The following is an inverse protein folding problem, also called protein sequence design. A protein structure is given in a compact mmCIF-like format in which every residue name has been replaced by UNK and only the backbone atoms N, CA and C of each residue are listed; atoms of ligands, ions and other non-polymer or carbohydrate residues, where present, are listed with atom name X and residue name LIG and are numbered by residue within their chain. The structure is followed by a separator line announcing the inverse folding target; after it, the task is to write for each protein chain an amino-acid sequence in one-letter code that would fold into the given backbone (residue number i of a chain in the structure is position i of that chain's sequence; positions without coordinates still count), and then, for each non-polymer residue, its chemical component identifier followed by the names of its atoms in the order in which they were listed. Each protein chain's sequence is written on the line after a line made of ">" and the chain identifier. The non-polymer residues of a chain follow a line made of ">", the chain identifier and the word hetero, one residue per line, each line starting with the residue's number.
data_IF_924375093556
#
_entry.id   IF_924375093556
#
_cell.length_a   1.000
_cell.length_b   1.000
_cell.length_c   1.000
_cell.angle_alpha   90.00
_cell.angle_beta   90.00
_cell.angle_gamma   90.00
#
_symmetry.space_group_name_H-M   'P 1'
#
loop_
_entity.id
_entity.type
_entity.pdbx_description
1 polymer ?
#
# COMPACT_ATOMS: atom_id res chain seq x y z
N UNK A 1 -54.59 23.19 16.43
CA UNK A 1 -53.25 22.95 15.89
C UNK A 1 -53.33 21.83 14.37
N UNK A 2 -53.51 22.21 13.59
CA UNK A 2 -53.41 21.27 12.44
C UNK A 2 -52.47 20.74 12.10
N UNK A 3 -51.95 20.25 12.07
CA UNK A 3 -50.26 19.66 11.71
C UNK A 3 -50.25 19.04 10.04
N UNK A 4 -49.95 19.68 9.25
CA UNK A 4 -49.81 19.83 8.33
C UNK A 4 -48.71 19.22 7.72
N UNK A 5 -49.35 17.77 7.81
CA UNK A 5 -48.44 16.31 7.17
C UNK A 5 -48.11 16.73 5.65
N UNK A 6 -46.74 17.24 5.32
CA UNK A 6 -46.04 17.10 4.09
C UNK A 6 -45.88 15.48 3.59
N UNK A 7 -46.84 15.02 2.68
CA UNK A 7 -46.08 13.65 2.25
C UNK A 7 -45.19 14.01 1.40
N UNK A 8 -44.26 13.17 1.32
CA UNK A 8 -42.87 12.87 0.40
C UNK A 8 -43.97 11.86 -1.03
N UNK A 9 -43.31 13.00 -2.53
CA UNK A 9 -43.89 12.07 -3.22
C UNK A 9 -43.19 10.94 -3.81
N UNK A 10 -43.68 9.90 -4.57
CA UNK A 10 -42.79 8.68 -5.13
C UNK A 10 -41.79 9.14 -6.37
N UNK A 11 -42.28 10.55 -7.05
CA UNK A 11 -41.69 10.75 -7.60
C UNK A 11 -40.25 11.82 -7.31
N UNK A 12 -39.79 12.40 -6.09
CA UNK A 12 -39.16 12.93 -5.94
C UNK A 12 -38.21 11.85 -5.54
N UNK A 13 -38.53 10.72 -4.65
CA UNK A 13 -37.48 9.64 -3.60
C UNK A 13 -36.91 8.93 -5.35
N UNK A 14 -37.49 8.48 -6.41
CA UNK A 14 -37.18 8.43 -7.61
C UNK A 14 -36.16 9.15 -8.09
N UNK A 15 -36.27 10.60 -8.31
CA UNK A 15 -35.40 11.02 -9.03
C UNK A 15 -34.02 11.05 -8.39
N UNK A 16 -34.08 11.15 -6.93
CA UNK A 16 -33.06 11.16 -5.86
C UNK A 16 -32.34 9.88 -5.84
N UNK A 17 -32.82 8.48 -6.16
CA UNK A 17 -32.44 7.57 -6.56
C UNK A 17 -31.41 7.02 -7.38
N UNK A 18 -31.66 7.81 -9.02
CA UNK A 18 -31.69 7.97 -9.98
C UNK A 18 -30.27 9.09 -10.02
N UNK A 19 -30.13 10.29 -9.35
CA UNK A 19 -28.92 11.09 -9.14
C UNK A 19 -27.97 10.19 -8.79
N UNK A 20 -28.23 9.72 -7.42
CA UNK A 20 -27.37 8.76 -6.57
C UNK A 20 -27.09 7.58 -7.00
N UNK A 21 -27.34 7.06 -8.33
CA UNK A 21 -27.07 5.62 -8.75
C UNK A 21 -25.78 6.09 -9.95
N UNK A 22 -26.28 7.48 -11.21
CA UNK A 22 -25.37 8.16 -11.79
C UNK A 22 -24.01 8.15 -11.11
N UNK A 23 -23.88 8.86 -9.50
CA UNK A 23 -22.80 9.22 -8.76
C UNK A 23 -22.31 8.40 -8.56
N UNK A 24 -22.86 7.66 -8.13
CA UNK A 24 -22.56 6.50 -7.12
C UNK A 24 -21.42 5.24 -8.80
N UNK A 25 -22.16 5.18 -9.79
CA UNK A 25 -21.47 4.58 -11.22
C UNK A 25 -20.38 5.33 -11.38
N UNK A 26 -19.53 6.29 -11.09
CA UNK A 26 -18.77 7.11 -11.54
C UNK A 26 -17.75 7.09 -9.62
N UNK A 27 -18.09 6.78 -9.09
CA UNK A 27 -17.19 7.38 -7.82
C UNK A 27 -16.96 6.30 -7.48
N UNK A 28 -17.31 4.28 -7.11
CA UNK A 28 -16.57 3.54 -7.28
C UNK A 28 -16.09 2.98 -7.34
N UNK A 29 -15.76 3.25 -9.08
CA UNK A 29 -14.22 2.51 -9.59
C UNK A 29 -13.47 3.61 -9.69
N UNK A 30 -13.34 5.05 -9.33
CA UNK A 30 -12.75 6.30 -9.37
C UNK A 30 -12.30 5.58 -7.74
N UNK A 31 -12.60 5.50 -6.78
CA UNK A 31 -12.24 5.63 -5.43
C UNK A 31 -11.64 4.09 -5.62
N UNK A 32 -12.11 3.07 -5.79
CA UNK A 32 -10.93 1.74 -6.18
C UNK A 32 -9.73 1.71 -6.40
N UNK A 33 -9.71 2.67 -7.82
CA UNK A 33 -8.36 2.83 -8.15
C UNK A 33 -7.02 4.07 -7.40
N UNK A 34 -8.35 5.01 -6.73
CA UNK A 34 -7.32 5.88 -5.58
C UNK A 34 -6.77 4.91 -4.38
N UNK A 35 -7.79 4.19 -3.81
CA UNK A 35 -7.17 3.20 -2.68
C UNK A 35 -6.08 2.06 -3.30
N UNK A 36 -6.22 1.58 -4.79
CA UNK A 36 -4.86 0.87 -4.98
C UNK A 36 -3.75 1.92 -5.14
N UNK A 37 -4.07 2.83 -5.45
CA UNK A 37 -2.34 3.83 -5.40
C UNK A 37 -2.05 4.20 -4.03
N UNK A 38 -3.29 4.11 -3.42
CA UNK A 38 -2.73 4.47 -1.94
C UNK A 38 -2.02 3.41 -1.15
N UNK A 39 -2.06 2.02 -1.44
CA UNK A 39 -1.27 0.90 -1.08
C UNK A 39 0.10 0.68 -1.99
N UNK A 40 -0.02 1.20 -3.38
CA UNK A 40 0.89 1.67 -4.01
C UNK A 40 2.13 2.43 -3.59
N UNK A 41 1.70 3.55 -3.07
CA UNK A 41 2.62 4.28 -2.12
C UNK A 41 2.81 4.01 -0.61
N UNK A 42 2.30 3.42 -0.50
CA UNK A 42 2.59 2.56 1.19
C UNK A 42 3.44 1.69 1.17
N UNK A 43 3.07 0.45 0.03
CA UNK A 43 4.72 -0.31 -0.49
C UNK A 43 5.91 0.66 -0.64
N UNK A 44 5.67 1.52 -1.35
CA UNK A 44 6.79 2.60 -1.90
C UNK A 44 7.56 2.97 -0.65
N UNK A 45 6.92 3.82 0.21
CA UNK A 45 7.18 4.18 1.04
C UNK A 45 7.99 3.40 2.11
N UNK A 46 7.58 1.87 2.52
CA UNK A 46 8.20 0.83 3.03
C UNK A 46 9.41 0.28 2.82
N UNK A 47 9.50 0.27 1.22
CA UNK A 47 10.77 -0.07 0.73
C UNK A 47 11.36 1.24 0.89
N UNK A 48 11.67 2.38 0.81
CA UNK A 48 12.57 3.30 0.98
C UNK A 48 13.01 3.28 2.59
N UNK A 49 12.18 2.96 3.65
CA UNK A 49 12.70 3.11 4.69
C UNK A 49 13.26 1.84 4.99
N UNK A 50 13.04 1.01 4.21
CA UNK A 50 13.85 -0.31 4.28
C UNK A 50 14.84 0.07 3.68
N UNK A 51 15.51 0.82 2.68
CA UNK A 51 16.49 1.06 2.36
C UNK A 51 17.24 1.58 2.88
N UNK A 52 16.87 2.64 4.17
CA UNK A 52 17.48 3.44 5.01
C UNK A 52 17.87 1.73 6.19
N UNK A 53 17.25 1.13 6.28
CA UNK A 53 17.34 0.37 7.42
C UNK A 53 18.64 -0.53 6.80
N UNK A 54 18.43 -1.05 6.01
CA UNK A 54 19.96 -1.61 5.14
C UNK A 54 20.92 -1.13 5.28
N UNK A 55 21.00 0.13 5.27
CA UNK A 55 22.32 1.32 4.97
C UNK A 55 22.81 0.72 6.14
N UNK A 56 21.91 1.57 7.68
CA UNK A 56 21.92 1.08 8.59
C UNK A 56 22.67 -0.06 9.28
N UNK A 57 21.99 -1.19 9.12
CA UNK A 57 22.67 -2.76 9.38
C UNK A 57 24.26 -2.46 8.51
N UNK A 58 24.12 -2.21 7.19
CA UNK A 58 25.89 -2.17 6.72
C UNK A 58 26.79 -1.67 7.34
N UNK A 59 26.46 -0.32 8.24
CA UNK A 59 27.20 0.43 8.35
C UNK A 59 27.50 -0.11 9.60
N UNK A 60 26.62 -0.89 10.55
CA UNK A 60 26.87 -1.71 12.11
C UNK A 60 28.00 -3.32 11.55
N UNK A 61 27.33 -3.38 10.14
CA UNK A 61 27.94 -5.25 10.22
C UNK A 61 28.96 -5.56 9.12
N UNK A 62 29.74 -4.07 8.75
CA UNK A 62 30.99 -4.46 7.78
C UNK A 62 30.22 -4.17 6.48
N UNK A 63 29.27 -3.53 6.16
CA UNK A 63 28.61 -3.26 4.43
C UNK A 63 28.04 -4.98 4.36
N UNK A 64 27.71 -5.52 5.03
CA UNK A 64 26.30 -6.74 4.60
C UNK A 64 25.37 -6.40 4.82
N UNK A 65 24.45 -6.32 4.19
CA UNK A 65 23.14 -5.83 4.23
C UNK A 65 21.86 -7.90 4.78
N UNK A 66 21.23 -7.25 5.12
CA UNK A 66 20.07 -8.38 5.83
C UNK A 66 19.19 -9.02 4.66
N UNK A 67 18.56 -10.29 4.64
CA UNK A 67 17.77 -10.70 3.54
C UNK A 67 16.93 -11.38 4.57
N UNK A 68 15.52 -11.71 3.89
CA UNK A 68 14.27 -12.43 4.94
C UNK A 68 12.79 -11.82 4.34
N UNK A 69 12.26 -12.60 5.12
CA UNK A 69 10.65 -12.06 4.69
C UNK A 69 10.13 -11.50 6.51
N UNK A 70 9.92 -9.68 6.27
CA UNK A 70 9.41 -9.19 7.02
C UNK A 70 7.57 -8.27 7.27
N UNK A 71 6.61 -8.54 7.87
CA UNK A 71 5.78 -8.54 8.11
C UNK A 71 5.33 -7.73 9.66
N UNK A 72 4.39 -7.18 9.56
CA UNK A 72 3.90 -6.52 11.16
C UNK A 72 3.71 -7.14 11.90
N UNK A 73 3.78 -8.90 11.57
CA UNK A 73 3.50 -9.60 12.84
C UNK A 73 5.02 -10.16 13.02
N UNK A 74 6.00 -10.34 12.07
CA UNK A 74 7.17 -10.58 12.54
C UNK A 74 8.12 -9.45 11.66
N UNK A 75 8.65 -8.71 12.53
CA UNK A 75 9.52 -7.70 12.26
C UNK A 75 11.03 -8.52 11.47
N UNK A 76 11.78 -7.65 10.75
CA UNK A 76 13.25 -8.26 10.25
C UNK A 76 14.01 -7.23 10.51
N UNK A 77 15.34 -7.60 11.66
CA UNK A 77 16.05 -7.11 12.43
C UNK A 77 15.60 -5.57 12.84
N UNK A 78 14.61 -5.71 13.40
CA UNK A 78 14.00 -4.35 14.14
C UNK A 78 13.43 -3.19 12.79
N UNK A 79 13.07 -4.33 11.48
CA UNK A 79 12.64 -3.09 10.72
C UNK A 79 11.51 -4.17 10.74
N UNK A 80 10.06 -2.83 10.73
CA UNK A 80 8.40 -3.74 10.49
C UNK A 80 7.67 -3.03 9.34
N UNK A 81 7.42 -3.40 8.63
CA UNK A 81 6.54 -3.01 7.48
C UNK A 81 5.14 -2.12 7.75
N UNK A 82 4.44 -1.21 7.56
CA UNK A 82 3.14 -0.51 7.59
C UNK A 82 1.80 -2.09 7.24
N UNK A 83 1.23 -1.82 7.96
CA UNK A 83 0.03 -2.92 8.09
C UNK A 83 -0.19 -3.40 6.60
N UNK A 84 -0.14 -4.92 6.55
CA UNK A 84 -0.76 -5.76 5.45
C UNK A 84 -0.03 -5.44 4.15
N UNK A 85 1.12 -5.04 4.75
CA UNK A 85 2.52 -5.17 3.14
C UNK A 85 3.32 -6.30 3.89
N UNK A 86 3.96 -7.29 3.19
CA UNK A 86 4.97 -8.19 3.26
C UNK A 86 5.85 -7.42 2.29
N UNK A 87 7.33 -7.94 2.89
CA UNK A 87 8.09 -7.28 2.72
C UNK A 87 8.98 -8.95 2.03
N UNK A 88 9.84 -8.82 1.42
CA UNK A 88 10.92 -9.91 1.23
C UNK A 88 12.09 -9.33 0.62
N UNK A 89 13.12 -9.31 1.51
CA UNK A 89 14.04 -8.73 1.39
C UNK A 89 15.36 -10.16 0.99
N UNK A 90 16.50 -9.38 0.01
CA UNK A 90 17.28 -10.95 -0.30
C UNK A 90 18.57 -10.06 -0.34
N UNK A 91 19.85 -10.52 0.20
CA UNK A 91 20.54 -10.12 0.79
C UNK A 91 21.95 -10.88 -0.84
N UNK A 92 22.81 -10.28 -1.21
CA UNK A 92 23.68 -10.83 -2.20
C UNK A 92 25.04 -10.64 -1.65
N UNK A 93 25.22 -11.59 -1.11
CA UNK A 93 26.60 -11.79 -0.44
C UNK A 93 28.06 -11.85 -1.00
N UNK A 94 28.73 -10.65 -1.53
CA UNK A 94 29.73 -10.72 -2.81
C UNK A 94 30.54 -9.02 -2.44
N UNK A 95 31.93 -9.09 -3.27
CA UNK A 95 32.31 -7.91 -3.24
C UNK A 95 32.18 -6.96 -4.80
N UNK A 96 30.84 -5.68 -4.37
CA UNK A 96 30.55 -5.53 -3.20
C UNK A 96 29.29 -6.29 -3.29
N UNK A 97 29.13 -5.76 -1.72
CA UNK A 97 27.65 -6.46 -1.39
C UNK A 97 26.89 -5.31 -1.65
N UNK A 98 25.23 -6.59 -2.32
CA UNK A 98 24.22 -5.80 -2.71
C UNK A 98 22.73 -6.59 -1.98
N UNK A 99 21.69 -5.70 -2.12
CA UNK A 99 20.23 -6.49 -2.02
C UNK A 99 19.33 -6.21 -2.92
N UNK A 100 18.20 -6.80 -2.95
CA UNK A 100 17.20 -6.62 -3.59
C UNK A 100 15.83 -6.65 -2.60
N UNK A 101 14.91 -6.31 -2.55
CA UNK A 101 13.24 -6.24 -2.04
C UNK A 101 12.26 -6.05 -2.82
N UNK A 102 11.12 -7.03 -2.24
CA UNK A 102 9.81 -6.80 -3.04
C UNK A 102 8.41 -6.53 -1.61
N UNK A 103 7.96 -5.61 -2.13
CA UNK A 103 6.96 -5.60 -1.23
C UNK A 103 5.61 -5.55 -1.76
N UNK A 104 4.54 -6.65 -1.44
CA UNK A 104 3.47 -6.72 -2.14
C UNK A 104 2.36 -6.08 -0.36
N UNK A 105 1.24 -5.96 -1.03
CA UNK A 105 0.26 -5.09 -0.34
C UNK A 105 -1.19 -6.80 -0.20
N UNK A 106 -2.01 -6.96 0.65
CA UNK A 106 -2.88 -7.80 0.88
C UNK A 106 -3.82 -7.91 0.08
N UNK A 107 -4.27 -6.04 0.02
CA UNK A 107 -5.47 -6.04 -1.30
C UNK A 107 -5.66 -5.38 -2.09
N UNK A 108 -3.99 -5.54 -2.59
CA UNK A 108 -3.54 -5.14 -3.82
C UNK A 108 -3.04 -6.22 -4.81
N UNK A 109 -3.43 -6.51 -6.15
CA UNK A 109 -2.59 -7.10 -7.26
C UNK A 109 -1.28 -6.78 -7.22
N UNK A 110 -0.71 -5.42 -7.49
CA UNK A 110 0.34 -5.34 -7.64
C UNK A 110 1.42 -5.22 -6.23
N UNK A 111 2.79 -5.11 -7.10
CA UNK A 111 3.60 -5.53 -6.14
C UNK A 111 4.88 -4.66 -6.97
N UNK A 112 6.05 -4.09 -5.80
CA UNK A 112 6.46 -3.23 -5.60
C UNK A 112 8.17 -3.88 -5.79
N UNK A 113 8.86 -3.78 -6.75
CA UNK A 113 10.12 -4.19 -6.52
C UNK A 113 11.60 -3.35 -6.35
N UNK A 114 12.23 -3.40 -5.57
CA UNK A 114 13.41 -2.65 -5.10
C UNK A 114 14.87 -3.26 -5.82
N UNK A 115 15.62 -2.67 -6.44
CA UNK A 115 16.60 -3.13 -7.24
C UNK A 115 17.29 -2.25 -7.48
N UNK A 116 18.69 -2.11 -6.71
CA UNK A 116 19.47 -0.72 -7.33
C UNK A 116 19.27 0.45 -6.56
N UNK A 117 18.56 0.72 -5.62
CA UNK A 117 18.20 1.59 -4.89
C UNK A 117 16.80 2.28 -6.31
N UNK A 118 16.11 1.65 -7.36
CA UNK A 118 15.41 2.11 -7.92
C UNK A 118 13.58 1.40 -7.58
N UNK A 119 13.23 2.19 -7.14
CA UNK A 119 11.95 0.92 -7.22
C UNK A 119 10.75 1.35 -8.12
N UNK A 120 9.92 -0.03 -8.81
CA UNK A 120 9.22 -0.30 -9.98
C UNK A 120 7.93 -0.90 -9.52
N UNK A 121 6.52 -0.70 -9.84
CA UNK A 121 5.94 -1.13 -9.33
C UNK A 121 4.66 -1.74 -10.30
N UNK A 122 4.55 -2.89 -10.58
CA UNK A 122 3.26 -3.33 -11.94
C UNK A 122 2.59 -4.01 -10.65
#
# INVERSE_FOLDING_TARGET
>A
MSHNKKGFTLIELLIVVVIIGILAAIAIPKFANTKDKAYVAQMKSDLRNLATYEEQYAADNGGAYFGGTATMAAPLQGFTPSQNVTIVAVDFPGPPPSWSATASHLQSAKACDMTNGVITCV
#
